data_IF_977231081666
#
_entry.id   IF_977231081666
#
_cell.length_a   1.000
_cell.length_b   1.000
_cell.length_c   1.000
_cell.angle_alpha   90.00
_cell.angle_beta   90.00
_cell.angle_gamma   90.00
#
_symmetry.space_group_name_H-M   'P 1'
#
loop_
_entity.id
_entity.type
_entity.pdbx_description
1 polymer ?
#
# COMPACT_ATOMS: atom_id res chain seq x y z
N UNK A 1 19.66 -15.66 -3.82
CA UNK A 1 19.91 -14.04 -4.79
C UNK A 1 18.84 -13.04 -3.52
N UNK A 2 19.64 -11.96 -3.19
CA UNK A 2 19.08 -11.33 -2.69
C UNK A 2 17.77 -10.27 -2.81
N UNK A 3 16.85 -10.46 -1.90
CA UNK A 3 15.62 -9.53 -2.40
C UNK A 3 15.97 -7.76 -2.63
N UNK A 4 15.88 -6.75 -4.18
CA UNK A 4 16.11 -5.80 -4.33
C UNK A 4 14.83 -5.28 -3.37
N UNK A 5 15.18 -4.57 -1.95
CA UNK A 5 14.38 -3.98 -1.24
C UNK A 5 13.77 -2.79 -2.66
N UNK A 6 12.44 -3.04 -2.43
CA UNK A 6 11.52 -2.35 -3.43
C UNK A 6 11.53 -0.72 -2.96
N UNK A 7 11.81 -0.34 -4.18
CA UNK A 7 12.41 1.56 -3.54
C UNK A 7 10.42 1.84 -3.27
N UNK A 8 10.65 2.44 -2.16
CA UNK A 8 9.26 3.04 -1.74
C UNK A 8 8.38 3.68 -3.07
N UNK A 9 7.65 3.91 -3.42
CA UNK A 9 7.13 5.01 -3.73
C UNK A 9 7.37 6.26 -2.97
N UNK A 10 8.19 6.89 -2.55
CA UNK A 10 8.46 7.96 -1.83
C UNK A 10 8.99 9.02 -3.11
N UNK A 11 8.38 9.13 -3.53
CA UNK A 11 8.46 10.70 -4.18
C UNK A 11 7.63 11.28 -3.61
N UNK A 12 7.83 11.66 -2.17
CA UNK A 12 7.63 12.92 -1.46
C UNK A 12 7.53 14.07 -2.33
N UNK A 13 6.89 14.41 -3.24
CA UNK A 13 6.58 15.68 -3.79
C UNK A 13 6.28 16.64 -2.73
N UNK A 14 6.85 17.52 -2.20
CA UNK A 14 5.65 18.68 -1.68
C UNK A 14 5.48 19.17 -2.69
N UNK A 15 3.87 18.66 -2.55
CA UNK A 15 3.73 20.26 -3.44
C UNK A 15 3.20 21.54 -2.45
N UNK A 16 3.20 22.43 -3.15
CA UNK A 16 2.99 24.06 -2.71
C UNK A 16 1.30 23.98 -2.49
N UNK A 17 1.42 24.33 -0.98
CA UNK A 17 0.02 25.22 -0.35
C UNK A 17 -0.19 23.65 0.43
N UNK A 18 0.32 22.16 0.54
CA UNK A 18 -0.13 21.01 1.64
C UNK A 18 -0.30 21.92 2.57
N UNK A 19 -1.74 21.57 3.30
CA UNK A 19 -2.23 22.34 4.80
C UNK A 19 -1.76 21.31 5.53
N UNK A 20 -0.99 22.11 6.89
CA UNK A 20 -0.33 21.14 7.65
C UNK A 20 -1.32 21.36 9.13
N UNK A 21 -0.71 20.79 10.38
CA UNK A 21 -1.87 20.54 11.79
C UNK A 21 -0.74 21.94 12.12
N UNK A 22 -2.08 23.10 12.60
CA UNK A 22 -1.58 24.29 13.08
C UNK A 22 -1.84 25.40 12.10
N UNK A 23 -2.19 24.74 10.89
CA UNK A 23 -2.42 25.98 9.45
C UNK A 23 -3.70 26.83 10.11
N UNK A 24 -3.92 28.12 9.96
CA UNK A 24 -5.44 28.41 9.99
C UNK A 24 -6.22 28.87 8.89
N UNK A 25 -7.41 28.64 8.71
CA UNK A 25 -8.28 28.52 8.07
C UNK A 25 -8.02 29.83 6.71
N UNK A 26 -6.90 30.69 6.83
CA UNK A 26 -6.37 31.96 6.13
C UNK A 26 -5.30 31.42 5.14
N UNK A 27 -4.84 30.31 6.06
CA UNK A 27 -3.51 29.77 4.86
C UNK A 27 -3.89 28.27 3.91
N UNK A 28 -4.99 27.59 4.44
CA UNK A 28 -5.55 26.47 3.98
C UNK A 28 -6.48 27.30 2.84
N UNK A 29 -6.75 26.34 1.53
CA UNK A 29 -7.42 26.62 0.20
C UNK A 29 -8.32 26.47 0.50
N UNK A 30 -9.43 27.65 0.06
CA UNK A 30 -10.53 27.88 0.19
C UNK A 30 -11.26 26.56 -0.14
N UNK A 31 -12.25 26.42 0.43
CA UNK A 31 -13.29 25.33 0.79
C UNK A 31 -13.00 24.11 0.93
N UNK A 32 -11.24 24.40 1.32
CA UNK A 32 -11.06 22.88 2.09
C UNK A 32 -10.29 21.96 0.48
N UNK A 33 -10.72 22.65 -0.72
CA UNK A 33 -9.99 22.07 -1.79
C UNK A 33 -8.30 21.71 -1.95
N UNK A 34 -8.20 20.34 -1.91
CA UNK A 34 -7.03 19.85 -2.90
C UNK A 34 -6.77 20.10 -4.05
N UNK A 35 -5.49 20.63 -4.43
CA UNK A 35 -5.47 21.52 -5.42
C UNK A 35 -4.76 20.37 -6.58
N UNK A 36 -4.36 19.30 -5.94
CA UNK A 36 -3.39 18.21 -7.14
C UNK A 36 -4.17 16.91 -7.28
N UNK A 37 -4.29 16.48 -8.50
CA UNK A 37 -4.75 15.36 -8.71
C UNK A 37 -3.87 14.38 -8.36
N UNK A 38 -4.05 12.90 -7.95
CA UNK A 38 -3.85 11.69 -8.11
C UNK A 38 -3.06 12.23 -6.21
N UNK A 39 -3.80 12.58 -5.39
CA UNK A 39 -2.83 12.80 -3.87
C UNK A 39 -3.01 11.40 -3.13
N UNK A 40 -4.17 11.07 -3.81
CA UNK A 40 -4.24 9.85 -2.79
C UNK A 40 -2.73 8.56 -2.53
N UNK A 41 -2.27 8.68 -3.73
CA UNK A 41 -0.56 8.08 -3.31
C UNK A 41 0.35 8.92 -2.39
N UNK A 42 0.05 9.56 -1.77
CA UNK A 42 0.64 10.50 -0.91
C UNK A 42 -0.20 10.31 0.63
N UNK A 43 -1.46 9.70 0.58
CA UNK A 43 -2.13 9.30 1.62
C UNK A 43 -1.47 8.32 2.21
N UNK A 44 -0.54 8.45 3.77
CA UNK A 44 -0.80 7.09 4.17
C UNK A 44 -1.94 6.08 5.22
N UNK A 45 -2.93 5.67 4.45
CA UNK A 45 -4.15 4.88 5.13
C UNK A 45 -3.93 3.02 5.27
N UNK A 46 -2.06 2.91 5.24
CA UNK A 46 -2.01 1.74 6.06
C UNK A 46 -2.23 1.85 7.37
N UNK A 47 -2.08 2.91 8.07
CA UNK A 47 -2.41 2.92 9.56
C UNK A 47 -3.31 2.52 9.97
N UNK A 48 -4.72 2.03 9.07
CA UNK A 48 -6.20 2.04 9.85
C UNK A 48 -5.73 0.51 9.96
N UNK A 49 -5.56 -0.49 9.16
CA UNK A 49 -5.10 -1.72 9.61
C UNK A 49 -5.09 -2.07 10.82
N UNK A 50 -5.47 -3.19 11.52
CA UNK A 50 -5.11 -3.50 12.90
C UNK A 50 -4.67 -4.98 12.20
N UNK A 51 -4.81 -5.62 11.42
CA UNK A 51 -4.01 -7.20 10.72
C UNK A 51 -3.01 -6.74 9.52
N UNK A 52 -1.86 -7.22 9.65
CA UNK A 52 -1.25 -6.98 8.01
C UNK A 52 -0.72 -8.91 7.49
N UNK A 53 -0.48 -8.28 6.35
CA UNK A 53 -0.25 -9.80 5.57
C UNK A 53 1.04 -9.72 5.56
N UNK A 54 1.59 -11.15 5.73
CA UNK A 54 3.08 -11.31 5.10
C UNK A 54 3.53 -12.05 4.10
N UNK A 55 3.83 -11.73 3.28
CA UNK A 55 4.40 -12.19 2.01
C UNK A 55 5.69 -13.51 1.58
N UNK A 56 5.12 -14.69 1.93
CA UNK A 56 6.53 -15.31 1.75
C UNK A 56 6.90 -15.98 0.34
N UNK A 57 7.68 -15.57 -0.25
CA UNK A 57 7.68 -16.39 -1.98
C UNK A 57 8.16 -17.58 -1.88
N UNK A 58 9.08 -18.24 -1.11
CA UNK A 58 8.94 -19.66 -1.76
C UNK A 58 7.55 -20.50 -1.75
N UNK A 59 6.90 -20.43 -1.27
CA UNK A 59 5.42 -21.35 -1.39
C UNK A 59 4.72 -20.48 -2.38
N UNK A 60 5.46 -19.50 -3.15
CA UNK A 60 4.30 -18.61 -3.55
C UNK A 60 4.21 -19.22 -4.97
N UNK A 61 3.52 -19.70 -5.53
CA UNK A 61 3.13 -20.15 -7.34
C UNK A 61 2.83 -19.10 -8.43
N UNK A 62 2.92 -17.72 -8.44
CA UNK A 62 2.85 -16.29 -8.89
C UNK A 62 1.51 -16.69 -10.03
N UNK A 63 0.47 -16.83 -9.36
CA UNK A 63 -1.08 -16.86 -9.50
C UNK A 63 -1.47 -15.84 -9.66
N UNK A 64 -1.16 -14.65 -9.03
CA UNK A 64 -1.75 -13.26 -8.96
C UNK A 64 -2.84 -13.03 -8.49
N UNK A 65 -3.35 -13.72 -7.77
CA UNK A 65 -5.13 -14.10 -7.28
C UNK A 65 -5.37 -12.41 -6.07
N UNK A 66 -3.98 -12.77 -5.17
CA UNK A 66 -3.86 -11.56 -4.25
C UNK A 66 -3.91 -9.80 -4.86
N UNK A 67 -2.96 -10.06 -5.95
CA UNK A 67 -3.45 -8.56 -7.05
C UNK A 67 -3.99 -8.42 -7.48
N UNK A 68 -5.51 -9.31 -8.04
CA UNK A 68 -6.47 -9.36 -8.77
C UNK A 68 -7.35 -8.38 -7.78
N UNK A 69 -7.46 -9.30 -6.57
CA UNK A 69 -8.72 -8.87 -5.81
C UNK A 69 -8.37 -8.35 -4.27
N UNK A 70 -6.91 -7.19 -4.59
CA UNK A 70 -6.38 -6.53 -3.62
C UNK A 70 -7.32 -4.73 -4.15
N UNK A 71 -8.16 -4.31 -2.98
CA UNK A 71 -9.21 -3.25 -3.10
C UNK A 71 -8.22 -2.52 -3.43
N UNK A 72 -7.48 -2.09 -2.83
CA UNK A 72 -6.11 -0.70 -2.29
C UNK A 72 -4.76 -1.04 -3.36
N UNK A 73 -4.95 -2.00 -4.06
CA UNK A 73 -3.70 -2.05 -5.24
C UNK A 73 -2.24 -1.89 -4.76
N UNK A 74 -2.64 -2.51 -3.40
CA UNK A 74 -1.41 -2.70 -2.55
C UNK A 74 -0.36 -3.99 -2.75
N UNK A 75 -0.63 -4.59 -3.32
CA UNK A 75 -0.06 -6.09 -3.96
C UNK A 75 1.47 -5.62 -4.79
N UNK A 76 2.41 -5.49 -4.81
CA UNK A 76 3.52 -5.54 -6.11
C UNK A 76 3.88 -6.29 -6.53
N UNK A 77 4.02 -6.03 -7.90
CA UNK A 77 4.40 -6.40 -8.90
C UNK A 77 5.46 -6.22 -9.67
N UNK A 78 7.11 -6.74 -10.37
CA UNK A 78 7.96 -6.16 -10.95
C UNK A 78 7.64 -6.05 -12.41
N UNK A 79 7.88 -5.54 -13.39
CA UNK A 79 8.01 -5.60 -14.67
C UNK A 79 7.55 -6.69 -15.77
N UNK A 80 8.02 -7.76 -15.12
CA UNK A 80 7.58 -9.39 -15.42
C UNK A 80 6.30 -10.33 -14.87
N UNK A 81 5.61 -8.69 -14.12
CA UNK A 81 4.21 -9.24 -13.76
C UNK A 81 4.25 -10.33 -12.69
N UNK A 82 5.25 -10.66 -11.56
CA UNK A 82 5.48 -11.39 -10.36
C UNK A 82 5.42 -10.75 -9.44
N UNK A 83 4.63 -11.23 -8.75
CA UNK A 83 4.71 -10.85 -6.98
C UNK A 83 5.57 -10.23 -6.35
N UNK A 84 5.89 -9.22 -6.14
CA UNK A 84 7.15 -9.03 -5.14
C UNK A 84 7.44 -8.33 -3.45
N UNK A 85 5.85 -7.94 -2.58
CA UNK A 85 6.04 -8.19 -2.30
C UNK A 85 4.27 -7.10 -1.89
N UNK A 86 3.90 -6.98 -0.32
CA UNK A 86 3.11 -5.72 -0.43
C UNK A 86 3.32 -4.42 0.40
N UNK A 87 2.97 -3.01 -0.54
CA UNK A 87 2.89 -2.24 0.18
C UNK A 87 1.98 -1.85 1.23
N UNK A 88 2.45 -2.08 2.31
CA UNK A 88 2.11 -1.37 3.91
C UNK A 88 1.29 -0.29 3.95
N UNK A 89 2.08 1.35 3.26
CA UNK A 89 1.70 2.44 3.01
C UNK A 89 -0.01 2.28 2.67
N UNK A 90 -0.34 1.71 1.69
CA UNK A 90 -1.80 1.58 1.47
C UNK A 90 -2.25 0.41 1.71
N UNK A 91 -1.80 -1.01 2.00
CA UNK A 91 -2.49 -2.07 2.65
C UNK A 91 -3.65 -1.75 3.95
N UNK A 92 -5.09 -2.03 3.50
CA UNK A 92 -5.62 -1.91 5.03
C UNK A 92 -6.16 -2.93 5.91
N UNK A 93 -5.36 -4.11 5.28
CA UNK A 93 -4.87 -5.63 6.66
C UNK A 93 -6.37 -6.28 6.00
N UNK A 94 -6.87 -6.56 4.92
CA UNK A 94 -8.42 -6.87 5.06
C UNK A 94 -8.77 -8.25 4.75
N UNK A 95 -7.59 -8.94 4.31
CA UNK A 95 -7.21 -10.19 4.21
C UNK A 95 -7.23 -11.16 3.44
N UNK A 96 -8.18 -10.65 2.04
CA UNK A 96 -8.61 -10.85 1.06
C UNK A 96 -7.78 -11.73 0.37
N UNK A 97 -6.31 -11.31 0.06
CA UNK A 97 -5.27 -11.62 -0.15
C UNK A 97 -4.72 -12.91 0.23
N UNK A 98 -4.43 -13.15 1.51
CA UNK A 98 -4.39 -14.43 2.20
C UNK A 98 -6.08 -15.30 2.35
N UNK A 99 -6.88 -14.98 2.12
CA UNK A 99 -8.46 -15.96 2.21
C UNK A 99 -7.97 -16.66 0.47
N UNK A 100 -7.68 -15.71 -0.61
CA UNK A 100 -7.47 -16.08 -2.08
C UNK A 100 -6.66 -16.81 -2.26
N UNK A 101 -5.39 -16.79 -1.42
CA UNK A 101 -4.30 -17.39 -1.99
C UNK A 101 -4.29 -18.99 -2.38
N UNK A 102 -4.32 -19.99 -2.97
CA UNK A 102 -4.25 -20.53 -3.48
C UNK A 102 -2.43 -22.03 -2.97
N UNK A 103 -1.81 -21.00 -2.34
CA UNK A 103 -0.83 -21.50 -1.85
C UNK A 103 -0.63 -21.37 -0.61
N UNK A 104 -0.85 -22.35 0.54
CA UNK A 104 -0.66 -22.61 1.98
C UNK A 104 0.79 -21.58 2.06
N UNK A 105 0.96 -20.93 3.66
CA UNK A 105 1.80 -20.49 3.58
C UNK A 105 2.52 -19.26 3.12
N UNK A 106 1.84 -19.00 1.93
CA UNK A 106 2.27 -18.05 0.89
C UNK A 106 2.11 -16.40 1.78
N UNK A 107 0.98 -16.50 2.05
CA UNK A 107 0.32 -15.27 3.25
C UNK A 107 -0.41 -15.29 3.91
N UNK A 108 0.15 -14.98 5.05
CA UNK A 108 -0.49 -15.21 6.44
C UNK A 108 -0.76 -13.68 7.11
N UNK A 109 -1.96 -13.88 7.82
CA UNK A 109 -2.31 -12.27 8.22
C UNK A 109 -1.79 -12.60 9.66
N UNK A 110 -0.79 -11.18 10.25
CA UNK A 110 -0.66 -10.61 11.63
C UNK A 110 -1.11 -9.66 12.08
N UNK A 111 -1.23 -10.11 13.48
CA UNK A 111 -1.81 -8.80 14.23
C UNK A 111 -0.53 -7.45 14.03
N UNK A 112 -1.20 -6.36 13.82
CA UNK A 112 0.00 -5.00 13.88
C UNK A 112 0.16 -4.69 15.45
N UNK A 113 1.63 -4.63 15.48
CA UNK A 113 2.64 -4.08 16.43
C UNK A 113 2.24 -3.01 17.13
#
# INVERSE_FOLDING_TARGET
MKAKEGTPCSRKKKFPNTPKPGDTWKEVPWGGVVLWGGNARTYETGDWRSMRPIYDPEPCIQCRMCWVYCPDSAIEVNDEGEVTGINLFHCKGCGICAFECPADGALEMEPEE
#
